data_IF_959660648167
#
_entry.id   IF_959660648167
#
_cell.length_a   1.000
_cell.length_b   1.000
_cell.length_c   1.000
_cell.angle_alpha   90.00
_cell.angle_beta   90.00
_cell.angle_gamma   90.00
#
_symmetry.space_group_name_H-M   'P 1'
#
loop_
_entity.id
_entity.type
_entity.pdbx_description
1 polymer ?
#
# COMPACT_ATOMS: atom_id res chain seq x y z
N UNK A 1 25.98 -18.30 21.99
CA UNK A 1 26.59 -17.50 20.39
C UNK A 1 25.96 -18.86 19.55
N UNK A 2 24.68 -18.95 19.47
CA UNK A 2 23.96 -19.43 18.51
C UNK A 2 21.77 -19.05 18.53
N UNK A 3 21.91 -17.77 18.30
CA UNK A 3 20.55 -17.25 17.26
C UNK A 3 20.67 -16.68 16.44
N UNK A 4 21.74 -15.80 15.81
CA UNK A 4 21.94 -15.37 14.81
C UNK A 4 21.67 -15.98 12.82
N UNK A 5 21.63 -17.07 13.17
CA UNK A 5 22.18 -17.81 11.51
C UNK A 5 21.43 -18.01 11.13
N UNK A 6 19.30 -17.90 11.41
CA UNK A 6 18.66 -18.22 10.43
C UNK A 6 17.59 -16.56 10.12
N UNK A 7 17.94 -15.93 10.64
CA UNK A 7 17.40 -14.67 9.92
C UNK A 7 18.15 -13.97 8.46
N UNK A 8 19.39 -14.00 8.18
CA UNK A 8 19.96 -13.76 7.39
C UNK A 8 19.57 -14.21 5.70
N UNK A 9 18.86 -14.62 5.19
CA UNK A 9 18.55 -15.79 4.16
C UNK A 9 18.32 -14.69 3.07
N UNK A 10 17.26 -13.79 3.47
CA UNK A 10 16.54 -12.73 2.66
C UNK A 10 16.89 -11.36 3.10
N UNK A 11 17.31 -11.24 4.10
CA UNK A 11 17.51 -9.41 4.80
C UNK A 11 18.14 -8.92 3.96
N UNK A 12 19.59 -9.71 3.35
CA UNK A 12 20.51 -9.21 3.20
C UNK A 12 21.21 -9.61 1.20
N UNK A 13 20.70 -10.08 0.68
CA UNK A 13 20.99 -10.21 -0.78
C UNK A 13 20.14 -10.01 -1.79
N UNK A 14 20.77 -9.27 -2.52
CA UNK A 14 20.42 -8.29 -3.51
C UNK A 14 19.59 -9.33 -4.92
N UNK A 15 20.11 -10.67 -4.52
CA UNK A 15 19.95 -11.79 -5.35
C UNK A 15 18.70 -12.61 -5.34
N UNK A 16 17.86 -12.44 -4.13
CA UNK A 16 16.75 -12.87 -3.85
C UNK A 16 15.64 -12.44 -5.10
N UNK A 17 15.10 -13.79 -5.43
CA UNK A 17 14.69 -14.50 -6.23
C UNK A 17 12.79 -14.30 -6.47
N UNK A 18 12.31 -14.58 -5.02
CA UNK A 18 10.83 -15.03 -4.57
C UNK A 18 10.41 -16.70 -3.80
N UNK A 19 11.69 -17.16 -4.36
CA UNK A 19 12.03 -18.35 -4.09
C UNK A 19 11.01 -18.96 -2.28
N UNK A 20 10.27 -20.15 -2.56
CA UNK A 20 9.71 -19.88 -1.10
C UNK A 20 10.43 -20.96 -0.08
N UNK A 21 11.39 -21.56 -0.81
CA UNK A 21 12.34 -22.23 0.35
C UNK A 21 12.79 -21.51 1.30
N UNK A 22 13.55 -20.62 0.44
CA UNK A 22 14.10 -19.62 1.24
C UNK A 22 13.46 -18.25 1.92
N UNK A 23 11.99 -18.59 2.16
CA UNK A 23 11.80 -17.39 3.30
C UNK A 23 11.17 -18.34 4.60
N UNK A 24 11.68 -18.00 5.46
CA UNK A 24 11.24 -18.24 6.77
C UNK A 24 9.85 -18.88 6.86
N UNK A 25 9.59 -19.72 7.76
CA UNK A 25 8.34 -20.64 7.73
C UNK A 25 7.60 -19.90 8.07
N UNK A 26 8.04 -18.94 9.53
CA UNK A 26 6.98 -18.33 10.56
C UNK A 26 6.48 -16.87 9.73
N UNK A 27 7.05 -16.21 8.72
CA UNK A 27 6.91 -15.58 7.68
C UNK A 27 5.89 -15.96 7.38
N UNK A 28 6.55 -17.01 6.09
CA UNK A 28 5.17 -17.94 4.99
C UNK A 28 3.91 -17.53 5.94
N UNK A 29 3.78 -17.99 7.07
CA UNK A 29 2.88 -18.33 8.07
C UNK A 29 1.61 -17.39 8.05
N UNK A 30 2.49 -16.21 8.65
CA UNK A 30 1.81 -14.54 8.78
C UNK A 30 1.44 -13.65 7.36
N UNK A 31 1.71 -14.09 6.36
CA UNK A 31 1.48 -13.49 5.23
C UNK A 31 0.43 -13.93 4.84
N UNK A 32 0.29 -16.16 4.81
CA UNK A 32 -1.11 -16.65 4.70
C UNK A 32 -2.18 -16.24 5.43
N UNK A 33 -2.14 -15.43 6.85
CA UNK A 33 -3.12 -15.33 7.65
C UNK A 33 -3.38 -13.30 7.09
N UNK A 34 -2.22 -12.69 6.48
CA UNK A 34 -2.66 -11.40 6.42
C UNK A 34 -3.09 -11.21 5.05
N UNK A 35 -3.01 -12.36 4.27
CA UNK A 35 -3.52 -12.01 2.89
C UNK A 35 -5.05 -12.18 2.70
N UNK A 36 -5.70 -12.86 3.24
CA UNK A 36 -6.99 -12.91 3.53
C UNK A 36 -7.68 -11.95 4.47
N UNK A 37 -6.62 -11.76 5.33
CA UNK A 37 -7.60 -10.53 6.30
C UNK A 37 -7.65 -9.48 5.36
N UNK A 38 -6.74 -8.81 4.23
CA UNK A 38 -6.84 -7.38 3.35
C UNK A 38 -7.53 -8.20 2.22
N UNK A 39 -7.88 -9.10 1.89
CA UNK A 39 -7.92 -8.92 0.52
C UNK A 39 -9.31 -10.24 0.15
N UNK A 40 -9.32 -11.13 1.22
CA UNK A 40 -10.91 -11.34 1.05
C UNK A 40 -11.90 -10.62 0.61
N UNK A 41 -12.98 -11.00 0.09
CA UNK A 41 -14.13 -10.65 -0.61
C UNK A 41 -15.01 -9.25 0.43
N UNK A 42 -14.95 -9.98 1.68
CA UNK A 42 -15.92 -9.95 2.74
C UNK A 42 -14.93 -8.22 3.84
N UNK A 43 -13.52 -8.17 2.99
CA UNK A 43 -12.90 -7.18 3.49
C UNK A 43 -12.58 -6.15 2.14
N UNK A 44 -12.88 -6.52 1.13
CA UNK A 44 -12.66 -5.42 0.13
C UNK A 44 -13.30 -4.32 -0.06
N UNK A 45 -12.91 -3.17 0.34
CA UNK A 45 -13.67 -2.09 0.39
C UNK A 45 -13.65 -1.13 -0.99
N UNK A 46 -14.97 -0.82 -1.20
CA UNK A 46 -14.92 -0.22 -2.94
C UNK A 46 -14.16 1.23 -2.47
N UNK A 47 -13.51 1.58 -3.66
CA UNK A 47 -13.13 2.95 -3.36
C UNK A 47 -14.08 4.40 -3.52
N UNK A 48 -14.30 4.88 -2.93
CA UNK A 48 -14.80 5.91 -3.18
C UNK A 48 -14.43 7.56 -3.04
N UNK A 49 -14.59 8.45 -3.27
CA UNK A 49 -13.90 9.64 -3.81
C UNK A 49 -15.11 10.39 -2.89
N UNK A 50 -14.97 11.76 -1.96
CA UNK A 50 -16.16 12.00 -1.70
C UNK A 50 -17.22 11.79 -1.00
N UNK A 51 -17.02 10.46 -0.46
CA UNK A 51 -18.53 9.56 -0.03
C UNK A 51 -18.91 8.73 -1.20
N UNK A 52 -18.52 8.88 -2.40
CA UNK A 52 -19.11 8.24 -3.30
C UNK A 52 -18.89 7.37 -4.14
N UNK A 53 -19.31 5.89 -4.34
CA UNK A 53 -18.36 5.07 -5.11
C UNK A 53 -17.96 5.25 -6.37
N UNK A 54 -17.00 5.17 -6.57
CA UNK A 54 -16.48 4.76 -7.94
C UNK A 54 -15.64 3.84 -9.04
N UNK A 55 -16.40 3.91 -10.43
CA UNK A 55 -16.19 2.84 -11.40
C UNK A 55 -14.59 2.89 -11.34
N UNK A 56 -14.03 1.89 -12.23
CA UNK A 56 -13.08 1.69 -12.23
C UNK A 56 -12.85 2.77 -13.50
N UNK A 57 -13.62 3.42 -14.70
CA UNK A 57 -13.48 3.83 -15.55
C UNK A 57 -13.06 5.42 -14.70
N UNK A 58 -14.59 5.85 -13.92
CA UNK A 58 -13.93 6.97 -13.02
C UNK A 58 -12.88 7.37 -12.53
N UNK A 59 -12.29 6.28 -12.05
CA UNK A 59 -10.88 5.99 -11.73
C UNK A 59 -9.57 6.49 -12.06
N UNK A 60 -9.70 6.07 -13.49
CA UNK A 60 -8.53 6.38 -14.17
C UNK A 60 -8.62 7.85 -14.60
N UNK A 61 -10.18 8.50 -14.38
CA UNK A 61 -10.24 9.84 -15.01
C UNK A 61 -9.28 10.88 -14.01
N UNK A 62 -9.74 10.53 -12.52
CA UNK A 62 -9.27 10.81 -11.74
C UNK A 62 -7.97 10.65 -11.61
N UNK A 63 -7.09 9.45 -11.98
CA UNK A 63 -5.66 9.69 -11.63
C UNK A 63 -4.80 10.29 -12.99
N UNK A 64 -5.38 10.51 -13.97
CA UNK A 64 -5.10 11.30 -14.98
C UNK A 64 -4.88 12.81 -14.66
N UNK A 65 -6.11 13.28 -13.93
CA UNK A 65 -6.26 14.57 -13.57
C UNK A 65 -5.39 14.60 -12.14
N UNK A 66 -5.16 14.33 -11.35
CA UNK A 66 -4.72 14.20 -10.25
C UNK A 66 -2.64 14.10 -11.19
N UNK A 67 -2.35 13.20 -12.16
CA UNK A 67 -1.12 13.33 -12.42
C UNK A 67 -0.64 14.19 -13.10
N UNK A 68 -1.55 15.16 -14.18
CA UNK A 68 -1.03 16.32 -14.61
C UNK A 68 -1.14 17.29 -13.50
N UNK A 69 -1.97 17.57 -12.29
CA UNK A 69 -2.20 18.87 -11.78
C UNK A 69 -0.54 18.50 -10.54
N UNK A 70 -0.47 17.38 -10.58
CA UNK A 70 1.12 16.91 -9.70
C UNK A 70 2.58 17.98 -10.73
N UNK A 71 2.26 17.28 -11.98
CA UNK A 71 3.19 17.81 -13.21
C UNK A 71 3.68 18.96 -13.41
N UNK A 72 2.06 19.79 -13.37
CA UNK A 72 1.76 21.29 -13.32
C UNK A 72 2.45 21.94 -12.45
N UNK A 73 2.70 21.36 -11.30
CA UNK A 73 3.28 22.31 -9.75
C UNK A 73 2.49 23.18 -9.09
N UNK A 74 1.09 22.71 -8.97
CA UNK A 74 -0.55 23.14 -8.92
C UNK A 74 -0.69 23.02 -7.51
N UNK A 75 -0.13 21.98 -7.07
CA UNK A 75 -0.53 21.51 -5.39
C UNK A 75 -0.08 22.14 -4.48
N UNK A 76 -0.89 22.67 -3.36
CA UNK A 76 -0.21 23.13 -2.39
C UNK A 76 0.67 22.04 -2.05
N UNK A 77 1.72 23.21 -0.92
CA UNK A 77 2.69 21.73 -0.40
C UNK A 77 1.89 20.85 0.63
N UNK A 78 2.12 19.96 1.13
CA UNK A 78 1.70 18.74 1.69
C UNK A 78 0.88 18.93 2.89
N UNK A 79 1.19 20.01 3.59
CA UNK A 79 0.80 20.82 4.86
C UNK A 79 -0.78 21.00 4.38
N UNK A 80 -0.92 22.00 3.45
CA UNK A 80 -2.35 22.27 2.99
C UNK A 80 -2.91 21.28 2.53
N UNK A 81 -2.96 20.01 1.94
CA UNK A 81 -3.63 18.95 1.81
C UNK A 81 -4.25 18.29 2.66
N UNK A 82 -3.58 18.45 3.76
CA UNK A 82 -3.81 17.90 5.53
C UNK A 82 -4.63 18.88 6.07
N UNK A 83 -4.33 19.85 6.28
CA UNK A 83 -5.54 21.15 6.30
C UNK A 83 -7.05 20.58 5.83
N UNK A 84 -7.10 20.62 4.49
CA UNK A 84 -8.20 20.94 3.41
C UNK A 84 -8.98 19.15 3.55
N UNK A 85 -8.47 18.48 3.98
CA UNK A 85 -9.01 16.81 3.88
C UNK A 85 -9.41 16.49 5.32
N UNK A 86 -9.10 16.99 6.05
CA UNK A 86 -9.25 17.21 7.86
C UNK A 86 -9.56 18.46 8.47
N UNK A 87 -10.91 19.25 8.43
CA UNK A 87 -10.73 20.82 8.91
C UNK A 87 -11.27 20.74 9.95
N UNK A 88 -11.28 19.28 10.73
CA UNK A 88 -11.58 19.83 11.82
C UNK A 88 -11.07 18.87 12.91
N UNK A 89 -9.64 19.01 12.29
CA UNK A 89 -8.18 18.03 13.46
C UNK A 89 -7.27 19.19 13.83
N UNK A 90 -7.87 20.35 13.49
CA UNK A 90 -6.77 21.86 13.95
C UNK A 90 -7.61 22.96 14.61
#
# INVERSE_FOLDING_TARGET
MLIEAAVAQVETENSFDGCLMDIDDKFKQKVKELVPWLLAPENLVVKQINGQKVTCQEFLNYFRIYARTFQAGTLPPPESLLQVSYPSLF
#
